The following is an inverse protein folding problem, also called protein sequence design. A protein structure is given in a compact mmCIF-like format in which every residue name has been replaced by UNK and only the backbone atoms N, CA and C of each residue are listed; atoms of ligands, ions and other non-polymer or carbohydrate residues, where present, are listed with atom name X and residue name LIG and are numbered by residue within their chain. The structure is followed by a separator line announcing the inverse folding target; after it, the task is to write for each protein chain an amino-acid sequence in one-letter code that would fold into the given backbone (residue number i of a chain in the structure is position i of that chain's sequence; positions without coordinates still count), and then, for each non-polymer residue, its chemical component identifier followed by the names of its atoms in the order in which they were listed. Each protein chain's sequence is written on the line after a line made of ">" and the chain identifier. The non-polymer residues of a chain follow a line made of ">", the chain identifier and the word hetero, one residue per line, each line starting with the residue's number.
data_IF_813798614000
#
_entry.id   IF_813798614000
#
_cell.length_a   1.000
_cell.length_b   1.000
_cell.length_c   1.000
_cell.angle_alpha   90.00
_cell.angle_beta   90.00
_cell.angle_gamma   90.00
#
_symmetry.space_group_name_H-M   'P 1'
#
loop_
_entity.id
_entity.type
_entity.pdbx_description
1 polymer ?
#
# COMPACT_ATOMS: atom_id res chain seq x y z
N UNK A 1 49.46 51.82 5.31
CA UNK A 1 51.14 52.51 4.68
C UNK A 1 50.54 53.03 3.19
N UNK A 2 51.32 54.49 3.36
CA UNK A 2 51.12 55.69 2.55
C UNK A 2 52.19 55.56 1.66
N UNK A 3 51.64 55.77 0.40
CA UNK A 3 52.48 56.54 -0.68
C UNK A 3 51.71 57.29 -1.69
N UNK A 4 51.53 58.79 -1.41
CA UNK A 4 51.83 59.55 -2.33
C UNK A 4 52.54 59.93 -3.94
N UNK A 5 52.72 59.90 -4.83
CA UNK A 5 53.42 60.95 -5.42
C UNK A 5 52.85 61.17 -7.14
N UNK A 6 52.00 61.89 -7.49
CA UNK A 6 52.35 62.42 -9.04
C UNK A 6 52.83 63.73 -9.12
N UNK A 7 53.25 64.44 -10.16
CA UNK A 7 53.45 65.50 -10.43
C UNK A 7 53.22 65.77 -11.66
N UNK A 8 52.06 67.03 -11.98
CA UNK A 8 52.40 67.78 -13.82
C UNK A 8 51.84 67.00 -14.89
N UNK A 9 50.96 67.90 -15.42
CA UNK A 9 50.70 69.62 -15.62
C UNK A 9 49.87 70.02 -16.68
N UNK A 10 49.41 70.90 -16.76
CA UNK A 10 48.37 71.45 -17.48
C UNK A 10 49.35 72.56 -18.34
N UNK A 11 48.64 72.68 -19.67
CA UNK A 11 48.12 74.28 -19.82
C UNK A 11 46.76 73.90 -20.98
N UNK A 12 46.10 74.83 -20.84
CA UNK A 12 44.69 75.28 -21.21
C UNK A 12 44.82 75.58 -22.45
N UNK A 13 44.32 74.65 -23.69
CA UNK A 13 44.23 74.83 -25.47
C UNK A 13 42.43 75.24 -25.44
N UNK A 14 42.61 76.58 -25.92
CA UNK A 14 41.04 76.95 -26.32
C UNK A 14 40.84 76.29 -27.61
N UNK A 15 40.07 75.88 -28.09
CA UNK A 15 39.52 75.60 -29.27
C UNK A 15 38.05 74.60 -29.02
N UNK A 16 37.31 75.37 -29.50
CA UNK A 16 35.73 74.45 -29.50
C UNK A 16 34.67 74.79 -29.36
N UNK A 17 34.24 75.56 -29.90
CA UNK A 17 32.55 76.83 -29.38
C UNK A 17 31.61 76.24 -30.41
N UNK A 18 32.07 75.69 -31.62
CA UNK A 18 31.21 75.99 -32.70
C UNK A 18 31.02 73.88 -32.62
N UNK A 19 31.66 73.16 -31.95
CA UNK A 19 30.88 71.57 -32.16
C UNK A 19 30.24 71.53 -30.72
N UNK A 20 29.33 72.23 -30.03
CA UNK A 20 28.60 72.14 -28.86
C UNK A 20 27.34 72.39 -29.59
N UNK A 21 26.61 73.03 -30.75
CA UNK A 21 25.66 72.86 -31.32
C UNK A 21 25.23 71.64 -32.27
N UNK A 22 25.78 71.02 -32.92
CA UNK A 22 26.00 69.76 -33.34
C UNK A 22 25.68 68.75 -32.53
N UNK A 23 26.28 68.65 -31.09
CA UNK A 23 26.12 67.60 -29.85
C UNK A 23 24.75 67.77 -29.08
N UNK A 24 24.69 69.02 -29.34
CA UNK A 24 22.85 69.56 -28.54
C UNK A 24 21.77 68.91 -29.63
N UNK A 25 21.96 69.38 -30.85
CA UNK A 25 20.73 69.08 -31.46
C UNK A 25 21.29 67.06 -31.79
N UNK A 26 22.10 66.79 -31.11
CA UNK A 26 21.94 65.01 -31.55
C UNK A 26 21.65 64.16 -29.85
N UNK A 27 21.54 65.00 -29.31
CA UNK A 27 21.35 64.54 -27.93
C UNK A 27 19.53 65.55 -27.62
N UNK A 28 19.37 65.91 -28.18
CA UNK A 28 17.40 66.13 -28.52
C UNK A 28 17.23 64.83 -29.34
N UNK A 29 17.67 64.57 -30.51
CA UNK A 29 17.54 63.50 -31.11
C UNK A 29 17.49 62.21 -30.73
N UNK A 30 18.72 61.89 -29.55
CA UNK A 30 18.73 60.68 -28.91
C UNK A 30 17.47 60.89 -27.86
N UNK A 31 17.06 61.96 -27.26
CA UNK A 31 16.23 61.97 -26.10
C UNK A 31 14.72 61.58 -26.70
N UNK A 32 14.39 62.04 -27.76
CA UNK A 32 13.39 61.73 -28.51
C UNK A 32 12.74 60.24 -28.64
N UNK A 33 14.27 59.70 -29.16
CA UNK A 33 14.63 58.55 -29.14
C UNK A 33 14.01 57.18 -28.32
N UNK A 34 14.96 57.64 -27.12
CA UNK A 34 14.80 57.38 -26.18
C UNK A 34 12.92 57.00 -25.21
N UNK A 35 12.30 58.43 -25.65
CA UNK A 35 11.14 58.86 -25.20
C UNK A 35 10.11 58.01 -26.13
N UNK A 36 10.38 57.19 -27.49
CA UNK A 36 9.50 56.40 -28.16
C UNK A 36 10.12 55.23 -28.07
N UNK A 37 11.08 54.85 -27.16
CA UNK A 37 11.54 53.49 -26.91
C UNK A 37 10.63 53.29 -25.51
N UNK A 38 10.38 54.10 -24.74
CA UNK A 38 9.72 54.29 -23.32
C UNK A 38 7.94 53.93 -23.63
N UNK A 39 7.91 54.68 -24.57
CA UNK A 39 6.57 54.39 -25.21
C UNK A 39 5.79 53.50 -25.52
N UNK A 40 6.82 52.89 -26.30
CA UNK A 40 6.62 51.42 -27.29
C UNK A 40 6.69 50.55 -26.20
N UNK A 41 7.41 50.47 -25.19
CA UNK A 41 7.97 49.65 -24.08
C UNK A 41 6.51 49.18 -23.08
N UNK A 42 6.01 50.24 -23.09
CA UNK A 42 4.99 50.36 -22.19
C UNK A 42 3.95 50.24 -22.67
N UNK A 43 3.37 50.31 -24.21
CA UNK A 43 2.49 49.95 -24.48
C UNK A 43 2.56 48.24 -25.01
N UNK A 44 3.78 47.69 -24.98
CA UNK A 44 3.76 46.22 -25.36
C UNK A 44 3.61 45.77 -23.79
N UNK A 45 4.18 46.19 -22.63
CA UNK A 45 4.05 45.55 -21.54
C UNK A 45 2.27 45.84 -20.60
N UNK A 46 1.85 46.86 -21.22
CA UNK A 46 0.64 46.73 -21.02
C UNK A 46 -0.76 45.88 -22.13
N UNK A 47 -0.09 45.79 -23.30
CA UNK A 47 -0.53 44.77 -24.19
C UNK A 47 -0.09 43.11 -23.08
N UNK A 48 0.53 43.03 -22.98
CA UNK A 48 1.04 41.43 -22.38
C UNK A 48 0.40 41.35 -20.84
N UNK A 49 0.07 42.58 -20.15
CA UNK A 49 -0.31 42.43 -18.73
C UNK A 49 -2.18 41.93 -19.07
N UNK A 50 -2.88 42.79 -20.63
CA UNK A 50 -3.94 42.60 -20.69
C UNK A 50 -3.82 41.00 -21.47
N UNK A 51 -2.97 40.37 -22.61
CA UNK A 51 -3.36 39.07 -22.65
C UNK A 51 -3.22 38.04 -21.81
N UNK A 52 -1.99 38.50 -20.77
CA UNK A 52 -1.93 37.04 -19.68
C UNK A 52 -3.24 37.37 -18.87
N UNK A 53 -3.85 38.54 -18.52
CA UNK A 53 -4.63 38.35 -17.57
C UNK A 53 -6.15 37.73 -18.54
N UNK A 54 -6.45 38.04 -19.79
CA UNK A 54 -7.35 37.21 -20.46
C UNK A 54 -7.07 35.89 -20.79
N UNK A 55 -5.97 35.34 -20.87
CA UNK A 55 -5.37 33.90 -20.99
C UNK A 55 -5.76 32.99 -19.43
N UNK A 56 -5.31 33.91 -18.30
CA UNK A 56 -5.47 33.32 -17.03
C UNK A 56 -6.42 33.63 -16.61
N UNK A 57 -8.41 34.23 -17.28
CA UNK A 57 -9.41 33.93 -16.78
C UNK A 57 -9.90 32.97 -17.89
N UNK A 58 -9.84 32.68 -19.08
CA UNK A 58 -9.94 31.92 -19.92
C UNK A 58 -9.65 30.41 -19.33
N UNK A 59 -8.22 30.06 -18.66
CA UNK A 59 -7.39 28.85 -17.86
C UNK A 59 -8.28 28.74 -16.68
N UNK A 60 -8.74 29.84 -15.99
CA UNK A 60 -9.69 29.79 -14.63
C UNK A 60 -10.80 29.35 -15.43
N UNK A 61 -11.79 29.59 -16.22
CA UNK A 61 -12.95 28.83 -16.74
C UNK A 61 -13.06 27.36 -16.74
N UNK A 62 -12.05 27.18 -17.71
CA UNK A 62 -11.91 25.92 -18.25
C UNK A 62 -11.50 24.87 -17.39
N UNK A 63 -10.39 24.91 -16.60
CA UNK A 63 -10.31 24.47 -14.77
C UNK A 63 -11.73 24.16 -14.09
N UNK A 64 -12.20 25.66 -13.61
CA UNK A 64 -13.37 25.41 -13.49
C UNK A 64 -14.72 24.63 -13.77
N UNK A 65 -14.71 24.50 -15.54
CA UNK A 65 -15.78 23.34 -15.96
C UNK A 65 -15.31 22.13 -16.21
N UNK A 66 -13.98 21.91 -16.13
CA UNK A 66 -13.64 20.60 -16.04
C UNK A 66 -13.69 20.01 -14.57
N UNK A 67 -13.73 20.92 -13.70
CA UNK A 67 -13.66 20.02 -12.32
C UNK A 67 -15.54 20.27 -11.96
N UNK A 68 -15.84 20.77 -12.67
CA UNK A 68 -17.64 20.62 -12.57
C UNK A 68 -17.98 19.07 -13.17
N UNK A 69 -17.42 18.79 -14.26
CA UNK A 69 -17.43 17.60 -15.10
C UNK A 69 -16.93 16.80 -14.45
N UNK A 70 -15.68 16.78 -13.83
CA UNK A 70 -15.06 15.65 -12.75
C UNK A 70 -15.55 14.57 -11.80
N UNK A 71 -16.51 16.00 -10.93
CA UNK A 71 -16.94 15.71 -10.30
C UNK A 71 -18.72 15.11 -10.23
N UNK A 72 -19.13 15.79 -11.15
CA UNK A 72 -20.60 14.87 -11.88
C UNK A 72 -19.66 13.61 -12.10
N UNK A 73 -19.47 12.93 -12.91
CA UNK A 73 -18.92 11.74 -13.57
C UNK A 73 -18.13 11.44 -12.03
N UNK A 74 -17.54 11.68 -10.81
CA UNK A 74 -17.29 10.94 -10.10
C UNK A 74 -18.65 10.35 -9.42
N UNK A 75 -20.10 11.19 -9.10
CA UNK A 75 -20.63 11.26 -8.72
C UNK A 75 -21.59 9.64 -9.25
N UNK A 76 -21.95 10.00 -10.46
CA UNK A 76 -22.47 9.09 -11.45
C UNK A 76 -21.64 7.48 -11.42
N UNK A 77 -20.33 7.59 -11.09
CA UNK A 77 -19.04 6.41 -10.81
C UNK A 77 -19.77 5.85 -9.21
N UNK A 78 -19.87 7.01 -8.36
CA UNK A 78 -20.36 6.46 -7.29
C UNK A 78 -21.38 5.86 -7.21
N UNK A 79 -22.33 6.07 -7.59
CA UNK A 79 -23.72 5.74 -7.24
C UNK A 79 -23.95 4.56 -8.32
N UNK A 80 -22.98 4.52 -9.69
CA UNK A 80 -23.14 3.07 -10.03
C UNK A 80 -22.31 1.49 -9.14
N UNK A 81 -21.15 1.90 -8.72
CA UNK A 81 -20.50 1.22 -7.63
C UNK A 81 -21.27 0.80 -6.54
N UNK A 82 -22.16 2.07 -6.24
CA UNK A 82 -23.36 1.45 -4.97
C UNK A 82 -24.25 0.86 -5.26
N UNK A 83 -24.76 0.54 -6.40
CA UNK A 83 -26.14 0.05 -6.83
C UNK A 83 -25.30 -1.20 -7.33
N UNK A 84 -24.03 -1.08 -7.89
CA UNK A 84 -23.75 -2.79 -7.73
C UNK A 84 -23.49 -3.61 -6.93
N UNK A 85 -22.51 -2.64 -5.41
CA UNK A 85 -22.73 -3.46 -4.22
C UNK A 85 -23.48 -4.15 -3.54
N UNK A 86 -24.69 -3.13 -3.95
CA UNK A 86 -26.56 -3.29 -3.24
C UNK A 86 -26.74 -4.91 -4.09
N UNK A 87 -26.60 -4.88 -5.34
CA UNK A 87 -27.06 -6.07 -6.20
C UNK A 87 -25.88 -7.43 -5.37
N UNK A 88 -24.61 -7.40 -5.60
CA UNK A 88 -23.87 -8.27 -4.88
C UNK A 88 -24.40 -8.43 -3.38
N UNK A 89 -24.22 -7.85 -3.08
CA UNK A 89 -24.72 -8.16 -1.43
C UNK A 89 -26.03 -8.78 -1.66
N UNK A 90 -27.09 -8.59 -2.57
CA UNK A 90 -28.11 -9.12 -2.54
C UNK A 90 -28.35 -10.96 -3.23
N UNK A 91 -27.58 -10.89 -3.91
CA UNK A 91 -27.05 -12.04 -4.93
C UNK A 91 -26.40 -12.99 -4.06
N UNK A 92 -25.49 -12.57 -2.68
CA UNK A 92 -24.71 -13.42 -1.91
C UNK A 92 -25.57 -13.60 -0.89
N UNK A 93 -26.51 -12.46 -0.13
CA UNK A 93 -27.30 -12.95 0.78
C UNK A 93 -28.43 -14.82 -0.04
N UNK A 94 -28.80 -14.10 -0.76
CA UNK A 94 -29.66 -15.25 -1.58
C UNK A 94 -29.14 -16.55 -1.61
N UNK A 95 -27.51 -16.48 -2.08
CA UNK A 95 -26.53 -17.85 -2.25
C UNK A 95 -26.69 -18.25 -0.83
N UNK A 96 -26.32 -17.61 0.14
CA UNK A 96 -26.15 -17.97 1.60
C UNK A 96 -27.27 -18.25 2.53
N UNK A 97 -28.52 -18.15 2.24
CA UNK A 97 -29.67 -18.76 2.31
C UNK A 97 -30.24 -20.12 2.00
N UNK A 98 -30.01 -20.02 0.49
CA UNK A 98 -30.04 -20.91 -0.25
C UNK A 98 -29.52 -22.32 0.40
N UNK A 99 -27.97 -22.00 0.82
CA UNK A 99 -27.61 -23.25 1.07
C UNK A 99 -27.48 -23.35 3.10
N UNK A 100 -28.32 -22.04 3.28
CA UNK A 100 -28.32 -22.40 5.23
C UNK A 100 -29.81 -23.51 4.83
N UNK A 101 -30.62 -23.18 3.69
CA UNK A 101 -31.95 -23.64 4.21
C UNK A 101 -31.50 -25.73 3.62
N UNK A 102 -30.76 -25.83 2.71
CA UNK A 102 -30.38 -27.04 1.92
C UNK A 102 -29.66 -27.85 2.81
N UNK A 103 -28.63 -26.88 4.19
CA UNK A 103 -27.97 -27.40 5.20
C UNK A 103 -28.93 -28.06 6.26
N UNK A 104 -30.10 -27.39 6.34
CA UNK A 104 -30.61 -27.55 7.41
C UNK A 104 -31.93 -28.89 6.59
N UNK A 105 -32.09 -28.68 6.06
CA UNK A 105 -32.53 -29.55 5.00
C UNK A 105 -32.18 -31.21 5.26
N UNK A 106 -30.46 -30.94 5.11
CA UNK A 106 -29.72 -32.29 5.13
C UNK A 106 -29.50 -32.70 6.77
N UNK A 107 -29.37 -31.65 7.39
CA UNK A 107 -29.30 -31.78 8.66
C UNK A 107 -30.97 -33.11 9.49
N UNK A 108 -31.79 -32.11 9.10
CA UNK A 108 -33.29 -33.22 9.21
C UNK A 108 -32.84 -34.57 8.45
N UNK A 109 -32.59 -34.71 7.26
CA UNK A 109 -32.42 -36.25 7.01
C UNK A 109 -31.84 -37.20 7.85
N UNK A 110 -30.42 -36.49 7.97
CA UNK A 110 -29.57 -37.08 8.88
C UNK A 110 -29.82 -37.27 10.18
N UNK A 111 -30.87 -36.60 10.93
CA UNK A 111 -31.66 -36.54 11.95
C UNK A 111 -32.80 -38.01 12.19
N UNK A 112 -33.76 -38.04 10.98
CA UNK A 112 -34.51 -38.86 10.81
C UNK A 112 -33.91 -40.43 10.58
N UNK A 113 -32.57 -40.68 9.98
CA UNK A 113 -31.97 -41.72 9.16
C UNK A 113 -31.23 -42.26 10.96
N UNK A 114 -30.53 -41.11 11.53
CA UNK A 114 -30.06 -41.83 12.62
C UNK A 114 -31.34 -42.12 14.16
N UNK A 115 -32.24 -41.62 13.84
CA UNK A 115 -33.41 -42.29 14.71
C UNK A 115 -33.84 -43.37 14.60
N UNK A 116 -33.91 -43.60 12.84
CA UNK A 116 -34.00 -45.10 12.78
C UNK A 116 -33.51 -45.86 13.12
N UNK A 117 -32.26 -45.48 12.77
CA UNK A 117 -31.10 -46.65 13.09
C UNK A 117 -30.77 -46.61 14.92
N UNK A 118 -30.95 -45.36 15.47
CA UNK A 118 -31.13 -45.86 16.76
C UNK A 118 -32.56 -46.76 17.31
N UNK A 119 -33.65 -46.80 16.66
CA UNK A 119 -34.55 -47.70 16.89
C UNK A 119 -34.43 -49.02 16.09
N UNK A 120 -33.57 -49.09 15.32
CA UNK A 120 -33.05 -50.56 15.11
C UNK A 120 -32.03 -51.13 15.82
N UNK A 121 -31.35 -50.26 16.37
CA UNK A 121 -30.03 -50.89 17.18
C UNK A 121 -30.72 -51.16 18.94
N UNK A 122 -31.82 -50.36 19.32
CA UNK A 122 -32.75 -50.94 20.52
C UNK A 122 -33.18 -52.13 20.08
N UNK A 123 -33.98 -52.47 18.88
CA UNK A 123 -34.61 -53.58 18.65
C UNK A 123 -33.95 -54.71 18.81
N UNK A 124 -32.64 -54.83 17.99
CA UNK A 124 -31.24 -55.62 18.16
C UNK A 124 -30.99 -55.73 19.78
N UNK A 125 -30.78 -54.79 20.33
CA UNK A 125 -30.44 -54.97 21.79
C UNK A 125 -31.37 -55.61 22.83
N UNK A 126 -32.68 -55.50 22.42
CA UNK A 126 -33.80 -55.96 23.60
C UNK A 126 -33.50 -57.50 22.82
N UNK A 127 -33.67 -57.56 21.38
CA UNK A 127 -33.33 -59.32 21.33
C UNK A 127 -32.35 -60.01 22.03
N UNK A 128 -30.99 -59.42 21.95
CA UNK A 128 -30.14 -59.72 22.27
C UNK A 128 -30.22 -59.88 23.70
N UNK A 129 -30.44 -58.93 24.50
CA UNK A 129 -31.13 -59.28 26.02
C UNK A 129 -31.97 -60.42 26.64
N UNK A 130 -32.82 -60.44 25.79
CA UNK A 130 -33.69 -61.61 25.62
C UNK A 130 -33.33 -63.24 25.26
N UNK A 131 -31.80 -62.64 25.05
CA UNK A 131 -31.03 -63.71 24.91
C UNK A 131 -30.09 -64.22 25.48
N UNK A 132 -29.64 -63.11 26.28
CA UNK A 132 -28.37 -62.88 27.37
C UNK A 132 -29.30 -63.16 28.73
N UNK A 133 -30.18 -63.08 29.09
CA UNK A 133 -31.33 -63.31 30.21
C UNK A 133 -31.65 -64.43 30.23
N UNK A 134 -31.87 -65.25 29.32
CA UNK A 134 -31.88 -67.10 29.38
C UNK A 134 -30.82 -68.13 29.82
N UNK A 135 -29.27 -67.30 30.37
CA UNK A 135 -28.44 -68.38 29.68
C UNK A 135 -27.48 -68.15 30.97
N UNK A 136 -27.27 -67.56 32.02
CA UNK A 136 -25.94 -66.78 32.82
C UNK A 136 -26.32 -66.66 34.45
N UNK A 137 -25.73 -67.18 34.85
CA UNK A 137 -25.76 -67.24 36.13
C UNK A 137 -24.52 -66.62 37.21
N UNK A 138 -25.81 -65.44 37.95
CA UNK A 138 -25.18 -63.81 38.25
C UNK A 138 -23.82 -64.15 38.88
N UNK A 139 -23.00 -65.15 39.50
CA UNK A 139 -21.57 -64.71 40.03
C UNK A 139 -20.63 -64.74 38.51
N UNK A 140 -21.02 -65.11 37.89
CA UNK A 140 -19.92 -65.22 36.95
C UNK A 140 -20.17 -63.76 36.05
N UNK A 141 -21.31 -63.26 35.85
CA UNK A 141 -21.63 -61.69 35.83
C UNK A 141 -20.89 -60.42 36.16
N UNK A 142 -20.52 -60.62 37.46
CA UNK A 142 -20.28 -59.55 38.75
C UNK A 142 -18.51 -59.77 37.71
N UNK A 143 -17.98 -60.67 38.03
CA UNK A 143 -16.53 -60.62 37.84
C UNK A 143 -16.34 -60.75 36.45
N UNK A 144 -16.86 -60.81 35.61
CA UNK A 144 -16.72 -60.25 34.07
C UNK A 144 -17.14 -59.38 33.76
N UNK A 145 -18.31 -58.66 34.22
CA UNK A 145 -19.07 -57.24 34.33
C UNK A 145 -17.98 -56.66 35.18
N UNK A 146 -17.06 -56.70 35.76
CA UNK A 146 -15.62 -55.54 36.42
C UNK A 146 -14.25 -55.88 35.44
N UNK A 147 -14.28 -56.96 35.45
CA UNK A 147 -13.43 -57.11 33.96
C UNK A 147 -13.47 -56.49 32.69
N UNK A 148 -14.76 -56.28 32.08
CA UNK A 148 -15.31 -55.61 31.07
C UNK A 148 -14.92 -53.56 31.21
N UNK A 149 -15.39 -53.63 32.59
CA UNK A 149 -15.70 -52.40 32.85
C UNK A 149 -13.72 -51.64 33.12
N UNK A 150 -12.63 -52.37 33.63
CA UNK A 150 -12.09 -52.51 33.34
C UNK A 150 -10.83 -51.89 32.29
N UNK A 151 -11.34 -53.18 31.17
CA UNK A 151 -11.05 -53.12 30.11
C UNK A 151 -11.42 -51.97 29.33
N UNK A 152 -12.44 -51.69 29.05
CA UNK A 152 -12.94 -49.94 28.47
C UNK A 152 -12.52 -49.02 29.18
N UNK A 153 -12.28 -48.82 30.55
CA UNK A 153 -11.28 -47.95 31.18
C UNK A 153 -10.05 -47.80 30.98
N UNK A 154 -9.60 -49.07 30.44
CA UNK A 154 -7.93 -48.98 29.90
C UNK A 154 -7.70 -48.77 28.21
N UNK A 155 -8.89 -49.31 28.04
CA UNK A 155 -8.88 -48.93 26.34
C UNK A 155 -8.80 -47.41 26.13
N UNK A 156 -10.07 -46.56 27.28
CA UNK A 156 -10.49 -44.99 27.45
C UNK A 156 -8.74 -44.61 27.51
N UNK A 157 -8.67 -45.10 28.50
CA UNK A 157 -7.76 -44.25 28.84
C UNK A 157 -6.44 -44.22 27.77
N UNK A 158 -6.39 -45.22 27.28
CA UNK A 158 -5.06 -45.31 26.09
C UNK A 158 -5.81 -44.75 25.20
N UNK A 159 -6.70 -44.78 24.41
CA UNK A 159 -7.72 -43.66 23.24
C UNK A 159 -7.26 -42.03 23.88
N UNK A 160 -7.49 -41.72 24.92
CA UNK A 160 -7.62 -40.33 25.67
C UNK A 160 -6.19 -40.07 25.57
N UNK A 161 -5.00 -40.69 25.98
CA UNK A 161 -3.72 -40.32 26.21
C UNK A 161 -2.69 -40.08 24.66
N UNK A 162 -3.39 -41.20 23.70
CA UNK A 162 -2.79 -41.16 22.10
C UNK A 162 -3.70 -39.91 21.56
N UNK A 163 -4.64 -39.23 21.71
CA UNK A 163 -5.40 -38.18 21.23
C UNK A 163 -4.48 -36.97 21.54
N UNK A 164 -4.36 -36.77 23.10
CA UNK A 164 -3.31 -35.88 23.64
C UNK A 164 -1.98 -35.90 23.16
N UNK A 165 -1.28 -36.99 22.93
CA UNK A 165 -0.03 -37.45 21.91
C UNK A 165 -0.42 -36.67 20.40
N UNK A 166 -1.31 -36.96 19.92
CA UNK A 166 -1.24 -36.54 18.52
C UNK A 166 -2.13 -35.01 18.46
N UNK A 167 -3.02 -34.33 19.13
CA UNK A 167 -2.83 -33.08 19.27
C UNK A 167 -1.75 -31.94 19.79
N UNK A 168 -1.15 -32.70 20.41
CA UNK A 168 0.55 -31.77 20.51
C UNK A 168 1.23 -32.21 19.90
N UNK A 169 1.26 -32.65 19.10
CA UNK A 169 2.23 -33.34 17.78
C UNK A 169 1.98 -32.43 16.77
N UNK A 170 0.48 -32.13 16.64
CA UNK A 170 -0.19 -31.54 14.84
C UNK A 170 0.23 -30.27 15.61
N UNK A 171 -0.62 -29.74 16.40
CA UNK A 171 -0.35 -28.39 17.37
C UNK A 171 0.92 -27.71 17.21
N UNK A 172 2.33 -28.43 17.43
CA UNK A 172 3.59 -28.74 17.52
C UNK A 172 3.98 -28.25 16.06
N UNK A 173 3.15 -28.92 15.04
CA UNK A 173 3.98 -29.81 13.51
C UNK A 173 3.06 -28.21 13.03
N UNK A 174 2.06 -27.49 13.33
CA UNK A 174 1.17 -26.15 12.96
C UNK A 174 2.36 -25.02 13.59
N UNK A 175 2.55 -24.75 14.75
CA UNK A 175 3.61 -23.93 15.02
C UNK A 175 4.51 -23.63 14.06
N UNK A 176 5.44 -24.93 14.23
CA UNK A 176 6.70 -24.59 13.37
C UNK A 176 6.65 -24.58 11.79
N UNK A 177 5.34 -24.90 11.20
CA UNK A 177 5.09 -24.44 9.54
C UNK A 177 4.85 -23.20 9.99
N UNK A 178 4.12 -22.48 10.74
CA UNK A 178 3.92 -21.23 10.87
C UNK A 178 5.14 -20.44 10.98
N UNK A 179 6.21 -20.47 12.01
CA UNK A 179 7.07 -20.01 12.38
C UNK A 179 8.27 -20.18 11.00
N UNK A 180 8.51 -21.07 9.97
CA UNK A 180 8.95 -21.46 9.14
C UNK A 180 8.57 -20.62 7.91
N UNK A 181 7.07 -20.29 7.53
CA UNK A 181 6.89 -19.53 7.24
C UNK A 181 6.89 -17.92 7.35
N UNK A 182 6.63 -17.56 8.51
CA UNK A 182 7.12 -16.63 9.18
C UNK A 182 8.27 -15.80 8.65
N UNK A 183 9.39 -17.15 8.49
CA UNK A 183 11.02 -16.77 8.75
C UNK A 183 11.15 -16.62 6.95
N UNK A 184 10.39 -17.65 6.17
CA UNK A 184 10.66 -17.15 4.37
C UNK A 184 9.70 -16.18 4.07
N UNK A 185 8.95 -15.55 4.67
CA UNK A 185 8.15 -14.14 4.06
C UNK A 185 9.10 -13.00 4.66
N UNK A 186 9.97 -13.18 5.99
CA UNK A 186 10.49 -12.53 6.24
C UNK A 186 12.07 -12.11 5.50
N UNK A 187 12.38 -12.80 5.01
CA UNK A 187 13.69 -13.32 3.65
C UNK A 187 12.95 -12.45 2.63
N UNK A 188 12.07 -13.11 1.94
CA UNK A 188 11.61 -12.89 1.19
C UNK A 188 11.37 -11.59 0.64
N UNK A 189 10.68 -10.40 2.08
CA UNK A 189 10.78 -9.37 2.08
C UNK A 189 11.99 -8.43 2.22
N UNK A 190 13.43 -9.02 2.80
CA UNK A 190 14.53 -8.20 3.22
C UNK A 190 15.24 -8.15 1.97
N UNK A 191 15.43 -9.75 1.02
CA UNK A 191 15.66 -9.82 -0.51
C UNK A 191 14.97 -8.43 -1.20
N UNK A 192 13.85 -8.25 -1.92
CA UNK A 192 13.15 -6.99 -1.71
C UNK A 192 13.58 -6.06 -1.94
N UNK A 193 13.88 -5.54 -0.82
CA UNK A 193 14.07 -4.44 0.16
C UNK A 193 15.52 -3.99 -0.65
N UNK A 194 16.57 -5.31 -0.59
CA UNK A 194 18.22 -5.51 -1.01
C UNK A 194 18.35 -5.23 -2.92
N UNK A 195 17.05 -5.64 -3.07
CA UNK A 195 16.81 -5.05 -5.08
C UNK A 195 16.44 -4.20 -5.03
N UNK A 196 15.36 -3.63 -4.72
CA UNK A 196 15.12 -2.30 -4.75
C UNK A 196 16.13 -1.07 -4.11
N UNK A 197 16.72 -0.95 -3.16
CA UNK A 197 18.05 -0.35 -2.89
C UNK A 197 19.16 -0.69 -4.23
N UNK A 198 19.51 -1.52 -5.02
CA UNK A 198 20.50 -1.63 -5.78
C UNK A 198 19.97 -1.13 -6.84
N UNK A 199 18.58 -1.55 -7.47
CA UNK A 199 17.61 -0.53 -8.57
C UNK A 199 17.95 1.48 -8.35
N UNK A 200 17.64 1.47 -6.97
CA UNK A 200 17.65 3.02 -6.08
C UNK A 200 19.33 3.44 -7.05
N UNK A 201 20.56 2.86 -6.35
CA UNK A 201 21.33 3.23 -6.50
C UNK A 201 21.98 3.21 -8.23
N UNK A 202 21.36 2.37 -9.05
CA UNK A 202 21.55 2.41 -10.51
C UNK A 202 20.76 3.47 -10.91
N UNK A 203 19.65 4.22 -10.46
CA UNK A 203 19.09 5.11 -10.56
C UNK A 203 19.88 6.52 -10.33
N UNK A 204 20.17 6.64 -9.24
CA UNK A 204 21.16 7.49 -8.75
C UNK A 204 22.17 8.09 -10.06
N UNK A 205 23.06 6.53 -10.39
CA UNK A 205 24.37 6.95 -11.25
C UNK A 205 23.62 7.55 -12.42
N UNK A 206 22.74 7.24 -13.53
CA UNK A 206 21.67 7.96 -14.41
C UNK A 206 21.33 9.26 -14.01
N UNK A 207 20.39 9.28 -12.84
CA UNK A 207 20.23 11.22 -12.77
C UNK A 207 21.71 11.72 -12.61
N UNK A 208 23.10 11.36 -12.09
CA UNK A 208 24.13 11.90 -11.72
C UNK A 208 24.68 12.37 -13.31
N UNK A 209 24.62 11.01 -14.05
CA UNK A 209 25.28 11.00 -15.72
C UNK A 209 24.18 11.75 -16.41
N UNK A 210 22.85 12.58 -16.07
CA UNK A 210 22.09 12.85 -16.80
C UNK A 210 22.31 14.39 -16.43
N UNK A 211 22.59 14.61 -14.87
CA UNK A 211 23.64 16.44 -14.46
C UNK A 211 24.76 16.32 -15.37
N UNK A 212 25.38 15.69 -15.50
CA UNK A 212 26.50 15.78 -16.32
C UNK A 212 26.49 15.84 -17.91
N UNK A 213 25.49 15.37 -18.21
CA UNK A 213 25.15 15.72 -19.83
C UNK A 213 24.42 16.94 -19.90
N UNK A 214 23.48 17.28 -18.55
CA UNK A 214 23.27 18.79 -18.58
C UNK A 214 23.82 20.16 -18.42
N UNK A 215 25.20 19.66 -17.93
CA UNK A 215 26.12 20.91 -17.67
C UNK A 215 27.04 20.65 -19.11
N UNK A 216 27.19 19.38 -19.61
CA UNK A 216 28.25 19.53 -20.92
C UNK A 216 27.22 19.77 -21.98
N UNK A 217 26.19 20.23 -22.02
CA UNK A 217 25.10 20.62 -23.15
C UNK A 217 25.35 22.33 -23.89
N UNK A 218 25.85 21.80 -25.08
CA UNK A 218 26.33 22.95 -26.05
C UNK A 218 25.02 23.97 -26.55
N UNK A 219 24.07 23.53 -27.01
CA UNK A 219 23.29 24.13 -27.44
C UNK A 219 21.89 24.48 -26.34
N UNK A 220 20.89 25.31 -27.10
CA UNK A 220 19.50 25.56 -25.98
C UNK A 220 18.93 24.07 -26.07
N UNK A 221 18.82 23.66 -27.23
CA UNK A 221 17.57 22.33 -27.66
C UNK A 221 18.95 21.25 -27.08
N UNK A 222 19.78 21.30 -26.95
CA UNK A 222 20.11 19.83 -26.47
C UNK A 222 20.44 20.57 -24.32
N UNK A 223 20.05 21.62 -24.02
CA UNK A 223 20.14 21.69 -22.58
C UNK A 223 18.49 20.99 -22.28
N UNK A 224 17.37 22.05 -23.19
CA UNK A 224 15.99 21.56 -22.50
C UNK A 224 15.97 19.93 -23.14
N UNK A 225 16.66 19.49 -24.08
CA UNK A 225 16.50 18.31 -23.96
C UNK A 225 16.68 17.40 -22.97
N UNK A 226 18.16 17.85 -22.58
CA UNK A 226 18.61 17.05 -20.89
C UNK A 226 18.08 17.16 -20.05
N UNK A 227 17.12 18.89 -19.66
CA UNK A 227 16.67 19.21 -18.76
C UNK A 227 15.24 18.19 -18.33
N UNK A 228 14.98 17.89 -19.47
CA UNK A 228 13.59 17.17 -19.66
C UNK A 228 13.51 15.71 -19.42
N UNK A 229 15.11 15.31 -19.74
CA UNK A 229 15.17 13.34 -19.28
C UNK A 229 15.73 13.86 -18.20
N UNK A 230 16.26 14.77 -17.18
CA UNK A 230 16.70 15.09 -15.88
C UNK A 230 15.10 15.20 -15.14
N UNK A 231 14.46 15.65 -15.60
CA UNK A 231 13.13 15.87 -14.96
C UNK A 231 12.10 14.42 -14.71
N UNK A 232 12.38 13.90 -15.68
CA UNK A 232 12.00 12.68 -15.73
C UNK A 232 12.55 11.73 -14.88
N UNK A 233 13.64 11.45 -15.06
CA UNK A 233 14.45 10.62 -13.80
C UNK A 233 14.34 10.87 -12.76
N UNK A 234 14.08 12.49 -12.08
CA UNK A 234 13.85 12.47 -10.66
C UNK A 234 12.34 12.06 -10.46
N UNK A 235 11.58 12.14 -11.31
CA UNK A 235 10.22 11.50 -11.07
C UNK A 235 10.60 10.09 -10.95
N UNK A 236 10.92 9.15 -11.69
CA UNK A 236 11.20 8.14 -11.41
C UNK A 236 12.14 7.84 -10.12
N UNK A 237 13.44 8.32 -9.76
CA UNK A 237 13.38 7.95 -8.33
C UNK A 237 12.70 8.29 -7.48
N UNK A 238 11.92 9.40 -7.43
CA UNK A 238 11.14 9.73 -6.22
C UNK A 238 9.41 8.54 -6.07
N UNK A 239 9.12 7.74 -7.27
CA UNK A 239 8.63 7.26 -7.25
C UNK A 239 9.23 5.83 -6.82
N UNK A 240 10.22 5.17 -7.02
CA UNK A 240 11.16 4.15 -6.32
C UNK A 240 11.55 4.76 -4.77
N UNK A 241 11.71 5.36 -4.92
CA UNK A 241 11.90 5.75 -3.13
C UNK A 241 10.67 5.51 -2.48
N UNK A 242 9.76 6.15 -2.76
CA UNK A 242 8.20 5.56 -2.25
C UNK A 242 7.96 4.01 -2.20
N UNK A 243 8.16 3.22 -3.31
CA UNK A 243 8.48 1.81 -3.64
C UNK A 243 9.16 1.20 -2.12
N UNK A 244 10.41 1.65 -2.36
CA UNK A 244 11.68 1.83 -1.38
C UNK A 244 10.85 1.83 0.69
N UNK A 245 10.46 2.68 0.46
CA UNK A 245 9.88 3.22 1.77
C UNK A 245 9.19 1.95 2.61
N UNK A 246 7.77 1.54 0.94
CA UNK A 246 6.52 1.53 1.74
C UNK A 246 7.02 -0.36 1.78
N UNK A 247 8.03 -0.98 1.02
CA UNK A 247 8.67 -2.23 1.16
C UNK A 247 9.34 -2.30 2.64
N UNK A 248 9.79 -1.24 2.45
CA UNK A 248 10.81 -1.19 3.99
C UNK A 248 9.92 -1.74 5.49
N UNK A 249 8.63 -0.35 4.88
CA UNK A 249 7.94 -0.72 6.22
C UNK A 249 7.10 -2.10 6.35
N UNK A 250 6.71 -2.86 5.13
CA UNK A 250 5.92 -3.98 5.18
C UNK A 250 7.03 -4.86 5.88
N UNK A 251 8.49 -5.22 5.27
CA UNK A 251 9.45 -5.77 6.19
C UNK A 251 9.66 -5.46 7.53
N UNK A 252 9.41 -4.55 7.97
CA UNK A 252 9.19 -4.01 9.72
C UNK A 252 8.27 -4.54 10.72
N UNK A 253 6.84 -4.58 9.23
CA UNK A 253 5.56 -4.86 9.96
C UNK A 253 6.16 -6.35 10.28
N UNK A 254 6.35 -7.71 9.39
CA UNK A 254 6.72 -8.55 9.46
C UNK A 254 7.38 -9.06 10.18
N UNK A 255 8.59 -8.70 10.47
CA UNK A 255 9.50 -8.64 11.61
C UNK A 255 8.95 -8.31 13.05
N UNK A 256 7.75 -7.15 13.34
CA UNK A 256 7.26 -7.31 14.47
C UNK A 256 6.28 -8.56 14.73
N UNK A 257 5.30 -8.96 13.48
CA UNK A 257 4.33 -10.14 13.43
C UNK A 257 5.43 -11.26 13.85
N UNK A 258 6.30 -11.62 13.61
CA UNK A 258 7.68 -12.69 13.65
C UNK A 258 7.67 -12.78 15.43
N UNK A 259 7.62 -11.23 16.03
CA UNK A 259 8.24 -11.37 17.46
C UNK A 259 6.85 -11.69 18.56
N UNK A 260 5.52 -11.33 18.16
CA UNK A 260 4.32 -11.60 19.10
C UNK A 260 4.36 -13.09 19.23
N UNK A 261 4.95 -13.38 20.76
CA UNK A 261 4.65 -14.75 20.93
C UNK A 261 3.25 -14.40 22.09
N UNK A 262 2.46 -15.01 21.32
CA UNK A 262 0.52 -14.75 22.03
C UNK A 262 1.22 -16.14 22.78
N UNK A 263 0.86 -16.19 24.01
CA UNK A 263 1.17 -17.28 25.19
C UNK A 263 -0.22 -17.84 24.74
N UNK A 264 -0.61 -19.22 24.75
CA UNK A 264 -1.82 -20.02 24.81
C UNK A 264 -2.94 -19.35 25.91
N UNK A 265 -2.41 -18.85 26.97
CA UNK A 265 -3.47 -18.39 28.09
C UNK A 265 -4.19 -17.23 27.15
N UNK A 266 -3.41 -16.35 26.74
CA UNK A 266 -3.64 -15.28 26.33
C UNK A 266 -4.34 -15.22 24.69
N UNK A 267 -4.34 -16.36 24.25
CA UNK A 267 -5.07 -16.71 23.46
C UNK A 267 -6.56 -17.12 23.57
N UNK A 268 -6.49 -17.91 24.66
CA UNK A 268 -7.34 -18.92 25.73
C UNK A 268 -8.60 -17.61 26.26
N UNK A 269 -7.64 -16.63 26.64
CA UNK A 269 -8.43 -15.83 27.50
C UNK A 269 -7.56 -14.27 27.38
N UNK A 270 -8.28 -13.68 26.67
CA UNK A 270 -7.84 -12.13 25.83
C UNK A 270 -7.60 -10.90 27.53
N UNK A 271 -7.90 -11.44 28.95
CA UNK A 271 -8.17 -10.55 29.74
C UNK A 271 -7.46 -11.49 30.80
N UNK A 272 -6.27 -12.35 30.25
CA UNK A 272 -5.35 -13.13 31.15
C UNK A 272 -4.51 -12.21 31.29
N UNK A 273 -3.72 -11.72 33.22
CA UNK A 273 -3.17 -10.96 33.99
C UNK A 273 -1.74 -11.20 32.74
N UNK A 274 -0.85 -10.12 32.09
CA UNK A 274 0.22 -10.03 31.42
C UNK A 274 0.18 -9.80 30.20
N UNK A 275 -1.29 -10.41 28.88
CA UNK A 275 -1.50 -10.41 27.83
C UNK A 275 -1.75 -8.92 27.38
N UNK A 276 -1.18 -7.95 27.86
CA UNK A 276 -1.27 -6.45 27.16
C UNK A 276 -0.04 -6.60 26.19
#
# INVERSE_FOLDING_TARGET
>A
MIKIERPGGYPPGLRTSMAQGEKRENSVLFSLRELRQIEENRVQEEEQAVRTAEQSRLHAQQEAERLRREAEEAKIRSERDAALAIEQARENAEREARMRVESAEAAERQRQQAALEQQRLQQEMELRRAEVAKKRPTWMLVVTGIALIAAVGLVFFAISRMRESEADREAKAKAEAIAEQATKDSKEAQEAVERLQKDAEEMSKKVDAAVDSLASAQTQADRDSAKAKLDALRREKYEMDQRIAEAKAKAARAERLKGVKISKECLDNPLAKGCN
#
